data_IF_896509919296
#
_entry.id   IF_896509919296
#
_cell.length_a   1.000
_cell.length_b   1.000
_cell.length_c   1.000
_cell.angle_alpha   90.00
_cell.angle_beta   90.00
_cell.angle_gamma   90.00
#
_symmetry.space_group_name_H-M   'P 1'
#
loop_
_entity.id
_entity.type
_entity.pdbx_description
1 polymer ?
#
# COMPACT_ATOMS: atom_id res chain seq x y z
N UNK A 1 -27.73 2.72 24.21
CA UNK A 1 -28.15 2.27 23.11
C UNK A 1 -28.40 3.55 22.51
N UNK A 2 -28.17 3.37 21.07
CA UNK A 2 -27.21 2.76 20.43
C UNK A 2 -25.59 2.87 20.50
N UNK A 3 -25.17 1.72 20.88
CA UNK A 3 -23.85 0.48 19.23
C UNK A 3 -23.12 1.82 18.36
N UNK A 4 -22.62 2.29 19.42
CA UNK A 4 -21.01 2.70 17.87
C UNK A 4 -20.44 1.84 17.22
N UNK A 5 -21.42 0.97 16.38
CA UNK A 5 -21.32 0.32 15.78
C UNK A 5 -19.81 -0.36 15.24
N UNK A 6 -18.85 -0.92 15.14
CA UNK A 6 -17.80 -1.91 14.90
C UNK A 6 -18.39 -1.15 13.22
N UNK A 7 -17.15 -0.66 12.58
CA UNK A 7 -17.41 -0.38 11.02
C UNK A 7 -17.46 -1.82 10.45
N UNK A 8 -18.56 -2.27 9.67
CA UNK A 8 -18.22 -3.69 8.94
C UNK A 8 -16.76 -3.11 8.28
N UNK A 9 -16.00 -3.40 7.70
CA UNK A 9 -14.90 -3.96 6.76
C UNK A 9 -15.47 -3.85 5.63
N UNK A 10 -15.48 -2.84 4.52
CA UNK A 10 -16.05 -3.31 3.38
C UNK A 10 -15.38 -4.74 2.72
N UNK A 11 -16.52 -5.36 2.21
CA UNK A 11 -15.96 -6.56 1.33
C UNK A 11 -14.87 -6.15 0.84
N UNK A 12 -13.91 -6.83 -0.12
CA UNK A 12 -13.07 -6.93 -0.95
C UNK A 12 -13.57 -6.63 -2.08
N UNK A 13 -13.73 -5.18 -2.87
CA UNK A 13 -13.69 -5.22 -3.99
C UNK A 13 -13.01 -5.71 -5.05
N UNK A 14 -13.51 -6.42 -6.24
CA UNK A 14 -12.50 -7.28 -6.64
C UNK A 14 -11.23 -6.32 -7.63
N UNK A 15 -10.36 -6.94 -7.32
CA UNK A 15 -8.61 -6.26 -7.59
C UNK A 15 -8.91 -5.35 -8.86
N UNK A 16 -8.38 -4.09 -9.05
CA UNK A 16 -7.66 -3.58 -10.16
C UNK A 16 -6.77 -4.37 -10.64
N UNK A 17 -7.10 -5.03 -11.93
CA UNK A 17 -5.79 -5.83 -12.44
C UNK A 17 -5.01 -4.48 -12.91
N UNK A 18 -3.35 -4.28 -12.70
CA UNK A 18 -2.65 -3.72 -13.43
C UNK A 18 -2.19 -4.03 -14.32
N UNK A 19 -2.29 -3.98 -15.69
CA UNK A 19 -1.30 -4.21 -17.15
C UNK A 19 -0.01 -4.07 -16.77
N UNK A 20 0.51 -5.27 -16.71
CA UNK A 20 2.24 -4.48 -16.53
C UNK A 20 2.56 -4.05 -17.79
N UNK A 21 2.90 -2.75 -17.70
CA UNK A 21 3.93 -1.60 -18.27
C UNK A 21 4.97 -1.67 -17.37
N UNK A 22 5.62 -2.61 -17.01
CA UNK A 22 6.86 -2.69 -16.42
C UNK A 22 8.10 -2.50 -16.66
N UNK A 23 8.03 -1.50 -17.66
CA UNK A 23 9.35 -0.55 -18.96
C UNK A 23 9.63 0.55 -17.75
N UNK A 24 10.77 0.58 -17.10
CA UNK A 24 11.40 1.33 -15.98
C UNK A 24 10.74 2.14 -14.41
N UNK A 25 10.45 1.18 -14.17
CA UNK A 25 10.19 1.40 -13.03
C UNK A 25 11.03 1.19 -12.09
N UNK A 26 11.77 1.52 -10.72
CA UNK A 26 12.70 1.35 -9.75
C UNK A 26 12.74 -0.05 -9.05
N UNK A 27 13.77 -1.14 -9.30
CA UNK A 27 13.87 -2.10 -8.91
C UNK A 27 13.18 -2.23 -7.37
N UNK A 28 12.26 -2.73 -6.75
CA UNK A 28 12.24 -2.66 -5.17
C UNK A 28 12.36 -4.08 -5.19
N UNK A 29 13.62 -4.51 -4.30
CA UNK A 29 14.28 -5.58 -3.93
C UNK A 29 13.08 -6.45 -2.80
N UNK A 30 12.98 -7.46 -2.80
CA UNK A 30 11.90 -8.65 -1.97
C UNK A 30 12.77 -7.98 -0.29
N UNK A 31 13.96 -8.24 -0.12
CA UNK A 31 14.57 -7.96 1.07
C UNK A 31 14.32 -6.29 1.74
N UNK A 32 14.05 -5.65 0.72
CA UNK A 32 13.68 -4.03 1.09
C UNK A 32 12.71 -3.73 2.18
N UNK A 33 12.75 -2.56 2.97
CA UNK A 33 11.79 -2.31 3.65
C UNK A 33 10.86 -1.10 3.69
N UNK A 34 10.02 -1.36 3.01
CA UNK A 34 9.16 -0.23 2.64
C UNK A 34 8.69 0.39 3.90
N UNK A 35 8.71 1.50 4.18
CA UNK A 35 8.32 3.24 4.93
C UNK A 35 7.79 4.37 4.29
N UNK A 36 6.44 4.85 4.90
CA UNK A 36 6.32 5.89 4.56
C UNK A 36 7.32 6.88 4.63
N UNK A 37 7.35 8.03 3.60
CA UNK A 37 8.07 9.01 3.60
C UNK A 37 7.80 10.01 4.57
N UNK A 38 8.58 10.54 5.19
CA UNK A 38 8.08 11.69 6.51
C UNK A 38 7.14 12.81 6.46
N UNK A 39 7.57 12.96 4.85
CA UNK A 39 6.60 14.36 4.53
C UNK A 39 4.78 13.58 4.36
N UNK A 40 5.18 12.46 3.99
CA UNK A 40 3.50 11.87 3.48
C UNK A 40 2.65 11.59 4.75
N UNK A 41 1.08 11.47 4.62
CA UNK A 41 0.28 10.97 6.02
C UNK A 41 -0.78 10.29 5.28
N UNK A 42 -0.89 9.17 5.47
CA UNK A 42 -2.33 8.27 5.77
C UNK A 42 -3.35 8.83 6.48
N UNK A 43 -4.32 9.43 5.59
CA UNK A 43 -5.77 9.77 6.09
C UNK A 43 -7.16 8.80 5.83
N UNK A 44 -8.17 8.38 6.63
CA UNK A 44 -9.11 8.47 6.23
C UNK A 44 -10.37 9.35 5.84
N UNK A 45 -10.82 9.11 4.63
CA UNK A 45 -11.92 10.22 3.98
C UNK A 45 -13.04 9.45 4.57
N UNK A 46 -13.84 9.78 5.44
CA UNK A 46 -15.31 9.43 5.61
C UNK A 46 -16.31 9.56 4.88
N UNK A 47 -16.45 10.54 3.86
CA UNK A 47 -16.92 10.99 3.13
C UNK A 47 -17.19 10.25 1.72
N UNK A 48 -15.78 9.58 1.29
CA UNK A 48 -15.69 8.35 0.51
C UNK A 48 -15.19 6.84 0.74
N UNK A 49 -15.33 7.21 1.98
CA UNK A 49 -15.00 5.74 2.86
C UNK A 49 -14.07 4.94 1.98
N UNK A 50 -12.49 5.85 2.43
CA UNK A 50 -11.46 5.46 1.48
C UNK A 50 -10.31 5.88 2.40
N UNK A 51 -8.88 5.20 1.93
CA UNK A 51 -8.07 6.04 2.78
C UNK A 51 -7.21 6.84 1.43
N UNK A 52 -7.01 7.99 1.72
CA UNK A 52 -6.02 8.87 0.89
C UNK A 52 -4.26 8.80 1.61
N UNK A 53 -3.57 8.90 0.83
CA UNK A 53 -2.39 9.38 1.21
C UNK A 53 -2.19 11.13 0.48
N UNK A 54 -2.39 11.61 1.89
CA UNK A 54 -1.48 13.11 1.67
C UNK A 54 0.20 13.22 1.14
N UNK A 55 0.52 13.54 0.12
CA UNK A 55 1.59 14.20 -0.45
C UNK A 55 1.98 15.61 -0.34
N UNK A 56 3.48 16.56 -0.13
CA UNK A 56 3.72 17.62 -0.43
C UNK A 56 2.90 18.15 -1.78
N UNK A 57 3.38 17.89 -3.03
CA UNK A 57 2.54 18.02 -4.56
C UNK A 57 1.50 16.75 -4.77
N UNK A 58 1.00 16.31 -3.83
CA UNK A 58 -0.40 15.59 -4.77
C UNK A 58 -0.77 14.32 -3.53
N UNK A 59 -2.04 14.67 -3.92
CA UNK A 59 -3.52 13.41 -2.49
C UNK A 59 -3.61 12.28 -3.66
N UNK A 60 -2.84 11.10 -3.48
CA UNK A 60 -3.68 9.71 -3.96
C UNK A 60 -4.22 9.03 -3.57
N UNK A 61 -5.34 8.60 -3.91
CA UNK A 61 -6.55 8.02 -3.54
C UNK A 61 -5.77 6.50 -3.47
N UNK A 62 -6.17 5.91 -1.88
CA UNK A 62 -5.71 4.25 -1.94
C UNK A 62 -7.21 3.61 -1.80
N UNK A 63 -6.83 2.19 -2.94
CA UNK A 63 -7.66 1.11 -2.83
C UNK A 63 -7.59 0.13 -1.49
N UNK A 64 -8.29 -0.37 -1.10
CA UNK A 64 -8.53 -1.01 0.29
C UNK A 64 -7.44 -1.85 0.31
N UNK A 65 -6.41 -2.78 -0.64
CA UNK A 65 -5.27 -3.01 -0.53
C UNK A 65 -4.28 -2.52 -0.57
N UNK A 66 -4.27 -0.98 -0.97
CA UNK A 66 -3.38 -0.19 -1.14
C UNK A 66 -2.95 0.10 0.60
N UNK A 67 -4.37 0.33 0.95
CA UNK A 67 -4.05 0.69 2.64
C UNK A 67 -3.25 -0.30 3.66
N UNK A 68 -3.76 -1.66 3.01
CA UNK A 68 -3.35 -2.85 4.28
C UNK A 68 -2.14 -3.16 3.61
N UNK A 69 -1.80 -2.65 2.46
CA UNK A 69 0.20 -2.51 2.35
C UNK A 69 0.56 -1.83 2.81
N UNK A 70 0.17 -0.34 2.80
CA UNK A 70 1.03 0.62 3.90
C UNK A 70 0.40 0.87 5.09
N UNK A 71 -0.27 0.36 5.44
CA UNK A 71 -0.66 -0.55 6.88
C UNK A 71 0.77 -1.22 7.33
N UNK A 72 1.16 -1.78 6.45
CA UNK A 72 2.36 -3.33 7.12
C UNK A 72 3.54 -2.53 6.62
N UNK A 73 3.54 -1.65 6.31
CA UNK A 73 4.51 -0.86 5.95
C UNK A 73 5.37 -0.02 6.78
N UNK A 74 5.81 -0.65 8.00
CA UNK A 74 6.52 -0.09 8.95
C UNK A 74 7.83 0.32 8.86
N UNK A 75 8.62 0.43 7.66
CA UNK A 75 9.68 0.32 7.71
C UNK A 75 10.86 -0.53 8.50
N UNK A 76 10.11 -1.77 8.86
CA UNK A 76 10.70 -2.76 9.80
C UNK A 76 10.97 -4.43 9.25
N UNK A 77 9.46 -4.22 8.13
CA UNK A 77 8.95 -5.84 7.48
C UNK A 77 9.66 -5.44 5.92
N UNK A 78 9.91 -6.49 5.59
CA UNK A 78 10.83 -6.67 4.04
C UNK A 78 9.52 -6.59 2.99
N UNK A 79 9.37 -6.38 1.75
CA UNK A 79 8.49 -6.30 0.83
C UNK A 79 8.13 -7.48 0.63
N UNK A 80 8.72 -8.74 1.06
CA UNK A 80 8.38 -10.42 1.08
C UNK A 80 7.15 -10.29 1.97
N UNK A 81 8.20 -10.51 3.43
CA UNK A 81 7.20 -10.57 4.48
C UNK A 81 5.81 -9.60 4.21
N UNK A 82 5.41 -8.41 4.11
CA UNK A 82 4.27 -8.08 3.26
C UNK A 82 3.58 -8.44 2.30
N UNK A 83 3.66 -9.06 1.50
CA UNK A 83 3.18 -9.53 0.35
C UNK A 83 2.50 -11.32 0.79
N UNK A 84 3.65 -11.58 1.28
CA UNK A 84 3.15 -13.01 2.00
C UNK A 84 1.86 -12.69 3.09
N UNK A 85 1.83 -11.91 4.18
CA UNK A 85 0.76 -11.24 5.03
C UNK A 85 -0.46 -10.97 3.96
N UNK A 86 -0.18 -10.35 2.79
CA UNK A 86 -1.43 -9.85 1.95
C UNK A 86 -1.72 -11.14 1.42
N UNK A 87 -0.98 -12.00 1.03
CA UNK A 87 -1.42 -13.21 0.01
C UNK A 87 -2.48 -14.23 1.50
N UNK A 88 -1.91 -14.21 2.46
CA UNK A 88 -2.36 -14.87 3.69
C UNK A 88 -4.43 -14.23 3.44
N UNK A 89 -4.26 -12.68 3.20
CA UNK A 89 -5.55 -12.10 3.43
C UNK A 89 -6.60 -12.35 2.19
N UNK A 90 -5.29 -12.20 1.03
CA UNK A 90 -6.06 -12.11 -0.40
C UNK A 90 -5.72 -13.25 -1.00
N UNK A 91 -6.17 -13.73 -1.55
CA UNK A 91 -6.30 -15.27 -2.21
C UNK A 91 -5.79 -14.69 -4.19
N UNK A 92 -5.51 -13.67 -4.37
CA UNK A 92 -5.30 -12.85 -5.40
C UNK A 92 -4.54 -12.22 -5.43
N UNK A 93 -3.31 -11.65 -4.39
CA UNK A 93 -1.96 -11.02 -4.58
C UNK A 93 -0.87 -11.39 -4.80
N UNK A 94 -0.47 -10.50 -5.91
CA UNK A 94 0.90 -11.43 -6.57
C UNK A 94 1.68 -10.89 -6.26
N UNK A 95 3.05 -11.36 -5.35
CA UNK A 95 4.11 -10.38 -5.52
C UNK A 95 4.76 -9.63 -6.17
N UNK A 96 4.16 -9.84 -7.75
CA UNK A 96 4.27 -8.67 -8.80
C UNK A 96 3.94 -7.47 -8.65
N UNK A 97 2.74 -7.46 -8.05
CA UNK A 97 1.80 -6.14 -8.03
C UNK A 97 2.08 -5.91 -6.85
N UNK A 98 2.25 -6.27 -5.78
CA UNK A 98 3.16 -5.43 -4.55
C UNK A 98 3.79 -4.67 -4.51
N UNK A 99 5.33 -5.52 -5.24
CA UNK A 99 6.46 -4.28 -5.56
C UNK A 99 5.85 -3.67 -6.75
N UNK A 100 5.00 -3.72 -7.81
CA UNK A 100 5.02 -2.86 -8.94
C UNK A 100 4.22 -1.49 -8.13
N UNK A 101 3.26 -1.75 -6.91
CA UNK A 101 2.54 -0.80 -6.76
C UNK A 101 3.46 0.40 -5.39
N UNK A 102 4.36 -0.60 -5.10
CA UNK A 102 5.31 -0.16 -4.03
C UNK A 102 6.30 1.00 -4.80
N UNK A 103 6.80 0.16 -5.96
CA UNK A 103 7.74 0.94 -7.21
C UNK A 103 7.23 2.32 -7.14
N UNK A 104 5.61 2.28 -7.89
CA UNK A 104 5.11 3.36 -8.18
C UNK A 104 5.19 4.72 -7.07
N UNK A 105 4.64 3.75 -5.62
CA UNK A 105 4.87 4.81 -4.73
C UNK A 105 6.18 5.72 -4.57
N UNK A 106 7.23 4.82 -4.69
CA UNK A 106 9.10 5.11 -4.43
C UNK A 106 8.79 6.51 -5.64
N UNK A 107 8.56 6.66 -6.38
CA UNK A 107 8.29 7.41 -8.16
C UNK A 107 8.05 8.86 -7.77
N UNK A 108 7.09 8.32 -6.56
CA UNK A 108 5.96 9.54 -6.39
C UNK A 108 7.00 10.15 -4.96
N UNK A 109 7.59 9.79 -4.47
CA UNK A 109 8.76 10.12 -3.07
C UNK A 109 7.73 9.88 -2.05
N UNK A 110 6.73 8.90 -2.02
CA UNK A 110 5.34 8.65 -0.68
C UNK A 110 6.00 7.14 -0.33
N UNK A 111 6.66 6.61 -0.47
CA UNK A 111 7.32 5.63 0.27
C UNK A 111 8.50 5.46 -0.08
N UNK A 112 9.83 5.15 1.06
CA UNK A 112 10.91 4.76 0.86
C UNK A 112 11.39 3.43 0.97
N UNK A 113 12.04 2.64 0.06
CA UNK A 113 12.28 1.53 0.69
C UNK A 113 14.04 1.61 1.16
N UNK A 114 14.14 1.07 2.34
CA UNK A 114 15.40 1.27 2.80
C UNK A 114 15.95 -0.16 2.22
N UNK A 115 17.47 -0.44 1.99
CA UNK A 115 18.19 -1.65 1.63
C UNK A 115 18.86 -1.75 3.17
N UNK A 116 19.10 -1.94 3.97
CA UNK A 116 19.69 -1.76 5.74
C UNK A 116 21.04 -1.99 4.97
N UNK A 117 21.71 -1.41 4.95
CA UNK A 117 23.60 -1.16 4.88
C UNK A 117 24.39 -2.31 5.74
#
# INVERSE_FOLDING_TARGET
MPSDAASPAPAPSPAPAPAPSTAGLPAVPPAGRPSLSRHVRMRFDRTRERHVLLGPESVIVLNPTGADILGLCDGVRTVSDVAAKLQARYDRVVDDEVTAFLARLVVRHCVEIDHGQ
#
